data_IF_611671705107
#
_entry.id   IF_611671705107
#
_cell.length_a   1.000
_cell.length_b   1.000
_cell.length_c   1.000
_cell.angle_alpha   90.00
_cell.angle_beta   90.00
_cell.angle_gamma   90.00
#
_symmetry.space_group_name_H-M   'P 1'
#
loop_
_entity.id
_entity.type
_entity.pdbx_description
1 polymer ?
#
# COMPACT_ATOMS: atom_id res chain seq x y z
N UNK A 1 -4.49 6.20 -14.71
CA UNK A 1 -3.68 5.53 -14.12
C UNK A 1 -4.19 4.24 -13.16
N UNK A 2 -3.74 3.33 -13.28
CA UNK A 2 -4.40 2.86 -12.65
C UNK A 2 -4.59 2.76 -10.82
N UNK A 3 -5.20 1.72 -10.09
CA UNK A 3 -5.11 1.59 -9.02
C UNK A 3 -3.68 1.30 -8.28
N UNK A 4 -3.25 0.32 -9.23
CA UNK A 4 -1.78 -0.10 -8.67
C UNK A 4 -0.25 0.77 -9.13
N UNK A 5 -0.70 1.56 -10.17
CA UNK A 5 0.26 2.51 -10.55
C UNK A 5 0.10 3.99 -9.55
N UNK A 6 -1.20 3.75 -9.35
CA UNK A 6 -0.83 4.96 -7.90
C UNK A 6 -0.67 4.74 -6.91
N UNK A 7 -0.94 3.71 -6.34
CA UNK A 7 -0.50 3.24 -5.35
C UNK A 7 1.07 2.94 -5.04
N UNK A 8 2.13 2.90 -6.59
CA UNK A 8 3.33 3.07 -6.36
C UNK A 8 3.81 4.57 -6.35
N UNK A 9 3.31 4.94 -6.91
CA UNK A 9 3.68 6.28 -6.91
C UNK A 9 3.42 6.73 -5.66
N UNK A 10 2.54 6.38 -4.49
CA UNK A 10 2.38 7.26 -3.62
C UNK A 10 3.00 6.42 -2.56
N UNK A 11 3.45 5.34 -2.59
CA UNK A 11 4.25 4.27 -1.61
C UNK A 11 5.66 4.96 -1.89
N UNK A 12 5.98 5.53 -3.25
CA UNK A 12 7.66 6.27 -3.19
C UNK A 12 7.59 7.18 -2.66
N UNK A 13 6.66 8.12 -3.29
CA UNK A 13 6.53 9.56 -2.26
C UNK A 13 6.14 9.48 -0.70
N UNK A 14 5.58 8.67 -0.42
CA UNK A 14 4.81 9.01 1.17
C UNK A 14 5.69 8.85 2.21
N UNK A 15 5.89 7.16 1.52
CA UNK A 15 7.24 6.26 2.57
C UNK A 15 8.49 7.09 2.07
N UNK A 16 8.64 7.71 1.17
CA UNK A 16 9.97 8.29 1.20
C UNK A 16 11.11 7.33 0.68
N UNK A 17 10.76 6.26 0.14
CA UNK A 17 11.95 4.81 -0.50
C UNK A 17 12.74 5.50 -1.21
N UNK A 18 14.29 6.05 -0.79
CA UNK A 18 14.91 6.58 -1.68
C UNK A 18 15.47 5.46 -2.36
N UNK A 19 16.54 5.77 -3.40
CA UNK A 19 16.88 4.91 -4.47
C UNK A 19 15.47 4.40 -5.53
N UNK A 20 14.21 4.36 -5.36
CA UNK A 20 13.38 3.84 -6.01
C UNK A 20 12.57 4.66 -6.49
N UNK A 21 12.07 4.35 -7.96
CA UNK A 21 11.21 4.66 -8.64
C UNK A 21 9.74 3.72 -8.38
N UNK A 22 8.29 4.11 -8.77
CA UNK A 22 7.24 3.42 -9.24
C UNK A 22 7.22 2.28 -9.99
N UNK A 23 8.20 2.67 -10.68
CA UNK A 23 8.78 1.71 -12.08
C UNK A 23 9.18 0.25 -11.07
N UNK A 24 10.43 0.85 -10.21
CA UNK A 24 10.97 -0.01 -9.76
C UNK A 24 10.19 -1.15 -8.61
N UNK A 25 8.90 -0.72 -8.38
CA UNK A 25 8.32 -1.68 -7.48
C UNK A 25 7.65 -2.92 -8.01
N UNK A 26 7.32 -4.07 -7.86
CA UNK A 26 7.19 -5.29 -8.25
C UNK A 26 5.97 -5.59 -7.76
N UNK A 27 4.82 -5.18 -8.41
CA UNK A 27 3.22 -5.24 -7.80
C UNK A 27 2.89 -6.72 -7.07
N UNK A 28 3.57 -7.71 -7.35
CA UNK A 28 3.30 -9.01 -7.07
C UNK A 28 4.46 -9.63 -5.51
N UNK A 29 5.16 -8.32 -5.40
CA UNK A 29 6.14 -9.03 -4.56
C UNK A 29 5.76 -8.43 -3.05
N UNK A 30 6.28 -9.55 -2.14
CA UNK A 30 5.82 -8.57 -0.91
C UNK A 30 5.95 -7.09 -0.14
N UNK A 31 5.77 -6.41 0.28
CA UNK A 31 5.61 -5.16 1.00
C UNK A 31 6.53 -5.44 1.92
N UNK A 32 6.32 -6.73 2.87
CA UNK A 32 7.35 -6.87 4.27
C UNK A 32 8.34 -7.54 3.81
N UNK A 33 9.28 -7.19 4.60
CA UNK A 33 10.21 -8.74 4.61
C UNK A 33 11.19 -8.61 3.31
N UNK A 34 11.31 -9.25 3.00
CA UNK A 34 12.38 -9.75 1.75
C UNK A 34 11.88 -8.84 0.44
N UNK A 35 10.33 -8.15 0.16
CA UNK A 35 10.46 -7.34 -1.17
C UNK A 35 10.50 -5.98 -0.50
N UNK A 36 9.62 -5.45 0.03
CA UNK A 36 10.11 -3.55 0.23
C UNK A 36 11.00 -3.34 1.03
N UNK A 37 11.11 -4.32 2.46
CA UNK A 37 11.48 -4.27 3.37
C UNK A 37 10.64 -3.97 4.38
N UNK A 38 9.54 -3.49 4.35
CA UNK A 38 8.92 -2.95 5.55
C UNK A 38 8.72 -3.40 6.73
N UNK A 39 8.39 -3.03 7.95
CA UNK A 39 8.17 -2.99 9.01
C UNK A 39 6.85 -2.89 9.63
N UNK A 40 6.05 -3.10 10.27
CA UNK A 40 4.84 -2.77 11.59
C UNK A 40 4.96 -1.45 11.65
N UNK A 41 6.10 -0.59 11.67
CA UNK A 41 6.30 1.12 11.67
C UNK A 41 5.44 1.18 10.30
N UNK A 42 5.98 1.06 9.36
CA UNK A 42 5.40 1.40 8.11
C UNK A 42 4.17 0.67 7.87
N UNK A 43 3.81 -0.32 7.89
CA UNK A 43 2.42 -0.80 8.44
C UNK A 43 1.24 0.13 9.10
N UNK A 44 1.50 0.55 10.15
CA UNK A 44 0.85 1.69 10.50
C UNK A 44 0.66 2.88 9.72
N UNK A 45 1.74 2.96 9.20
CA UNK A 45 2.08 4.62 8.33
C UNK A 45 1.12 4.40 6.65
N UNK A 46 1.30 3.29 6.72
CA UNK A 46 0.32 2.57 5.34
C UNK A 46 -1.18 2.88 5.42
N UNK A 47 -1.32 2.79 6.65
CA UNK A 47 -3.08 2.84 6.90
C UNK A 47 -3.35 4.04 6.88
N UNK A 48 -2.56 5.09 7.76
CA UNK A 48 -2.83 6.56 7.63
C UNK A 48 -2.93 7.08 5.87
N UNK A 49 -1.47 6.63 5.12
CA UNK A 49 -1.48 6.96 4.19
C UNK A 49 -2.45 6.44 3.02
N UNK A 50 -3.47 5.10 2.98
CA UNK A 50 -4.36 4.96 2.25
C UNK A 50 -5.87 5.53 2.72
N UNK A 51 -5.83 6.46 4.34
CA UNK A 51 -7.08 6.73 4.83
C UNK A 51 -6.80 8.13 4.29
N UNK A 52 -5.62 8.68 3.87
CA UNK A 52 -5.57 10.03 3.40
C UNK A 52 -6.10 10.27 1.40
N UNK A 53 -4.81 9.15 0.91
CA UNK A 53 -4.82 8.93 -0.35
C UNK A 53 -6.37 8.81 -1.18
N UNK A 54 -6.90 7.68 -0.29
CA UNK A 54 -8.33 7.09 -0.87
C UNK A 54 -9.53 7.19 -0.38
N UNK A 55 -9.38 7.68 1.25
CA UNK A 55 -10.72 7.86 2.15
C UNK A 55 -10.74 6.65 2.45
N UNK A 56 -10.02 5.85 2.32
CA UNK A 56 -10.25 4.77 3.23
C UNK A 56 -9.57 4.05 4.45
N UNK A 57 -10.74 4.10 5.40
CA UNK A 57 -10.79 3.55 7.05
C UNK A 57 -10.13 1.79 7.41
N UNK A 58 -9.06 1.50 7.42
CA UNK A 58 -8.46 0.66 7.91
C UNK A 58 -8.75 0.38 9.29
N UNK A 59 -9.53 -0.33 10.08
CA UNK A 59 -10.50 -0.34 11.50
C UNK A 59 -8.74 -0.59 12.19
N UNK A 60 -8.03 -1.77 12.40
CA UNK A 60 -7.34 -2.27 12.89
C UNK A 60 -5.64 -3.06 11.96
N UNK A 61 -5.00 -3.37 12.80
CA UNK A 61 -3.51 -3.62 12.03
C UNK A 61 -3.97 -4.89 11.28
N UNK A 62 -4.45 -5.84 11.99
CA UNK A 62 -4.85 -7.30 11.75
C UNK A 62 -5.23 -7.35 10.17
N UNK A 63 -5.85 -5.98 10.23
CA UNK A 63 -6.90 -5.83 8.38
C UNK A 63 -5.75 -5.48 7.11
N UNK A 64 -4.99 -4.38 7.96
CA UNK A 64 -4.07 -3.68 7.42
C UNK A 64 -3.36 -4.76 6.75
N UNK A 65 -2.58 -5.92 7.45
CA UNK A 65 -1.16 -6.67 7.33
C UNK A 65 -1.75 -7.55 6.42
N UNK A 66 -2.72 -7.76 6.36
CA UNK A 66 -3.72 -8.90 5.24
C UNK A 66 -3.75 -8.03 3.79
N UNK A 67 -4.30 -6.72 4.35
CA UNK A 67 -4.84 -6.05 2.76
C UNK A 67 -2.97 -5.99 2.01
N UNK A 68 -2.10 -5.92 2.85
CA UNK A 68 -0.78 -5.27 3.08
C UNK A 68 -0.11 -6.31 2.21
N UNK A 69 -0.27 -7.11 2.03
CA UNK A 69 0.53 -8.16 1.27
C UNK A 69 1.87 -7.99 -0.07
N UNK A 70 0.90 -6.92 -0.80
CA UNK A 70 1.48 -6.99 -2.08
C UNK A 70 0.97 -5.24 -2.25
N UNK A 71 1.96 -4.86 -3.41
CA UNK A 71 1.04 -3.78 -4.06
C UNK A 71 -0.55 -4.21 -4.51
N UNK A 72 -0.69 -5.51 -5.45
CA UNK A 72 -1.83 -5.81 -5.96
C UNK A 72 -2.63 -6.49 -5.30
N UNK A 73 -2.81 -6.73 -3.89
CA UNK A 73 -3.53 -7.14 -2.62
C UNK A 73 -3.84 -6.00 -2.25
N UNK A 74 -3.48 -4.63 -1.79
CA UNK A 74 -3.76 -4.05 -1.56
C UNK A 74 -4.21 -2.93 -2.83
N UNK A 75 -4.39 -2.99 -3.69
CA UNK A 75 -5.01 -2.67 -5.04
C UNK A 75 -6.34 -2.94 -4.83
N UNK A 76 -6.30 -4.50 -4.67
CA UNK A 76 -7.79 -4.98 -4.99
C UNK A 76 -8.74 -4.33 -3.59
N UNK A 77 -8.02 -4.71 -2.41
CA UNK A 77 -8.51 -4.27 -1.27
C UNK A 77 -8.94 -2.93 -1.55
N UNK A 78 -8.64 -1.84 -1.77
CA UNK A 78 -9.11 -0.52 -2.16
C UNK A 78 -10.25 -0.47 -3.25
N UNK A 79 -9.53 -1.52 -4.19
CA UNK A 79 -11.08 -1.08 -5.81
C UNK A 79 -12.11 -1.63 -4.90
N UNK A 80 -12.54 -2.78 -4.01
CA UNK A 80 -13.35 -3.59 -2.99
C UNK A 80 -14.11 -1.81 -2.57
N UNK A 81 -13.09 -1.57 -1.55
CA UNK A 81 -14.05 -0.39 -0.58
C UNK A 81 -14.45 0.58 -1.55
N UNK A 82 -13.67 1.21 -2.31
CA UNK A 82 -14.62 2.74 -3.47
C UNK A 82 -15.58 1.66 -4.07
N UNK A 83 -16.02 0.52 -4.40
CA UNK A 83 -16.62 0.16 -5.24
C UNK A 83 -18.19 -0.44 -4.32
N UNK A 84 -17.78 -0.65 -3.00
CA UNK A 84 -18.61 -0.54 -2.13
C UNK A 84 -19.71 -0.06 -1.28
N UNK A 85 -18.86 1.30 -1.66
CA UNK A 85 -18.90 2.63 -1.00
C UNK A 85 -19.63 3.84 -1.61
#
# INVERSE_FOLDING_TARGET
MTTVEKLKKVLVEDLNLEGLTPGDIDENAPLFGEGLGLDSLDAVELIVIVQKRFGIEIQNLDEGKAAFQSVRALASYIEGRLSSG
#
